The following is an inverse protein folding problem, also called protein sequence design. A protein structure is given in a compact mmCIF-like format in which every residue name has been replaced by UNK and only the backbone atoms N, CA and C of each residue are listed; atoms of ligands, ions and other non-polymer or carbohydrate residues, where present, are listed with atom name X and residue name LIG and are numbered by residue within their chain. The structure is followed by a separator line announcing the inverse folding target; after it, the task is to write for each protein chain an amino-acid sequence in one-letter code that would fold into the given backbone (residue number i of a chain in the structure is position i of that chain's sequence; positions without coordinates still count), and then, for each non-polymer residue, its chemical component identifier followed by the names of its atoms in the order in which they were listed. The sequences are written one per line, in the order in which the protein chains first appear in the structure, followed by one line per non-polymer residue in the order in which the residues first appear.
data_IF_910447136606
#
_entry.id   IF_910447136606
#
_cell.length_a   1.000
_cell.length_b   1.000
_cell.length_c   1.000
_cell.angle_alpha   90.00
_cell.angle_beta   90.00
_cell.angle_gamma   90.00
#
_symmetry.space_group_name_H-M   'P 1'
#
loop_
_entity.id
_entity.type
_entity.pdbx_description
1 polymer ?
#
# COMPACT_ATOMS: atom_id res chain seq x y z
N UNK A 1 -8.38 -9.70 15.85
CA UNK A 1 -10.02 -9.55 15.48
C UNK A 1 -9.33 -8.17 14.41
N UNK A 2 -8.55 -7.36 14.56
CA UNK A 2 -7.65 -6.09 13.58
C UNK A 2 -6.82 -6.88 13.03
N UNK A 3 -6.16 -7.81 13.24
CA UNK A 3 -4.96 -8.26 12.71
C UNK A 3 -5.17 -9.14 11.17
N UNK A 4 -5.60 -10.12 11.62
CA UNK A 4 -6.76 -10.97 10.70
C UNK A 4 -6.91 -9.93 9.41
N UNK A 5 -7.76 -8.94 9.20
CA UNK A 5 -8.41 -8.08 8.24
C UNK A 5 -7.29 -7.79 8.02
N UNK A 6 -6.18 -6.86 8.61
CA UNK A 6 -5.00 -6.08 7.68
C UNK A 6 -4.44 -7.03 6.97
N UNK A 7 -3.88 -8.69 7.27
CA UNK A 7 -3.59 -9.21 6.49
C UNK A 7 -3.80 -9.99 5.78
N UNK A 8 -5.78 -10.20 5.73
CA UNK A 8 -6.53 -10.40 4.36
C UNK A 8 -6.57 -9.19 3.09
N UNK A 9 -6.48 -8.04 3.62
CA UNK A 9 -6.54 -6.57 2.97
C UNK A 9 -5.07 -6.40 2.22
N UNK A 10 -3.81 -7.13 2.44
CA UNK A 10 -2.33 -6.90 2.11
C UNK A 10 -2.58 -8.14 1.11
N UNK A 11 -2.73 -9.18 1.60
CA UNK A 11 -3.56 -10.21 0.30
C UNK A 11 -3.72 -10.12 -0.68
N UNK A 12 -5.25 -9.47 -0.41
CA UNK A 12 -5.92 -9.12 -1.47
C UNK A 12 -5.23 -7.60 -2.44
N UNK A 13 -4.43 -6.68 -1.98
CA UNK A 13 -3.66 -5.68 -2.30
C UNK A 13 -2.75 -6.62 -3.19
N UNK A 14 -1.70 -7.56 -2.30
CA UNK A 14 -1.05 -8.32 -3.46
C UNK A 14 -1.16 -9.17 -4.65
N UNK A 15 -2.56 -9.53 -4.61
CA UNK A 15 -3.04 -10.25 -5.44
C UNK A 15 -3.19 -9.23 -6.87
N UNK A 16 -4.05 -8.08 -6.41
CA UNK A 16 -4.41 -7.45 -7.29
C UNK A 16 -2.76 -6.22 -7.91
N UNK A 17 -1.77 -6.31 -7.41
CA UNK A 17 -0.72 -5.80 -7.67
C UNK A 17 -0.42 -6.55 -8.77
N UNK A 18 -0.03 -8.26 -8.46
CA UNK A 18 0.59 -8.87 -9.08
C UNK A 18 -0.42 -9.18 -10.57
N UNK A 19 -1.69 -8.47 -10.48
CA UNK A 19 -2.50 -8.79 -11.68
C UNK A 19 -2.64 -7.19 -12.19
N UNK A 20 -1.32 -6.35 -12.71
CA UNK A 20 -1.07 -4.92 -12.52
C UNK A 20 -2.49 -4.15 -12.49
N UNK A 21 -3.25 -4.72 -11.67
CA UNK A 21 -4.42 -3.96 -11.04
C UNK A 21 -4.19 -2.96 -10.45
N UNK A 22 -2.99 -1.91 -10.13
CA UNK A 22 -2.54 -0.69 -9.14
C UNK A 22 -3.48 0.18 -8.35
N UNK A 23 -4.57 0.89 -9.19
CA UNK A 23 -4.69 1.46 -8.56
C UNK A 23 -5.91 1.19 -7.47
N UNK A 24 -6.55 -0.44 -7.56
CA UNK A 24 -7.51 -1.53 -7.00
C UNK A 24 -6.53 -1.57 -5.48
N UNK A 25 -5.13 -2.17 -5.81
CA UNK A 25 -4.87 -2.45 -4.80
C UNK A 25 -3.61 -1.28 -3.97
N UNK A 26 -3.77 -0.34 -4.60
CA UNK A 26 -3.67 0.83 -3.57
C UNK A 26 -4.68 1.23 -2.54
N UNK A 27 -5.95 0.93 -2.77
CA UNK A 27 -7.45 1.00 -2.62
C UNK A 27 -6.69 0.30 -0.62
N UNK A 28 -6.61 -1.40 -1.39
CA UNK A 28 -6.11 -2.03 0.29
C UNK A 28 -5.09 -1.59 1.32
N UNK A 29 -4.12 -0.82 0.50
CA UNK A 29 -3.06 -0.89 1.46
C UNK A 29 -3.09 1.21 1.98
N UNK A 30 -3.90 1.38 1.59
CA UNK A 30 -4.80 2.44 2.18
C UNK A 30 -5.81 2.36 3.11
N UNK A 31 -6.07 1.01 3.41
CA UNK A 31 -7.28 0.68 4.77
C UNK A 31 -6.08 0.51 5.62
N UNK A 32 -5.28 -0.80 5.02
CA UNK A 32 -4.06 -0.69 6.00
C UNK A 32 -3.62 0.05 6.97
N UNK A 33 -2.70 1.02 6.33
CA UNK A 33 -2.88 3.07 6.74
C UNK A 33 -3.50 3.47 7.20
N UNK A 34 -4.83 3.23 7.61
CA UNK A 34 -6.15 3.88 8.12
C UNK A 34 -5.68 3.16 9.84
N UNK A 35 -5.83 2.12 9.55
CA UNK A 35 -5.58 0.98 11.06
C UNK A 35 -4.22 1.41 11.44
N UNK A 36 -3.06 0.72 10.84
CA UNK A 36 -1.97 1.27 10.95
C UNK A 36 -1.41 2.57 10.16
N UNK A 37 -1.08 2.95 10.25
CA UNK A 37 -0.64 4.60 10.01
C UNK A 37 0.94 4.48 9.65
N UNK A 38 1.74 3.39 10.44
CA UNK A 38 2.89 3.57 10.75
C UNK A 38 3.37 2.10 9.91
N UNK A 39 2.72 1.20 9.58
CA UNK A 39 3.39 0.07 8.36
C UNK A 39 3.71 0.54 7.66
N UNK A 40 4.69 0.49 7.68
CA UNK A 40 5.90 0.44 6.35
C UNK A 40 6.00 -0.17 5.05
N UNK A 41 5.01 -1.41 5.29
CA UNK A 41 4.62 -2.41 4.64
C UNK A 41 3.78 -1.68 3.83
N UNK A 42 2.64 -1.13 4.03
CA UNK A 42 1.17 -0.56 3.49
C UNK A 42 2.18 0.66 2.98
N UNK A 43 2.76 1.72 3.68
CA UNK A 43 3.28 2.51 2.68
C UNK A 43 4.22 2.09 1.34
N UNK A 44 4.99 1.35 1.28
CA UNK A 44 6.04 0.87 0.47
C UNK A 44 4.97 0.15 -0.25
N UNK A 45 4.24 -0.76 -0.24
CA UNK A 45 3.47 -1.42 -1.59
C UNK A 45 2.77 -0.45 -2.14
N UNK A 46 2.14 0.75 -1.48
CA UNK A 46 1.34 1.76 -1.92
C UNK A 46 2.69 2.73 -2.98
N UNK A 47 3.65 3.22 -2.37
CA UNK A 47 4.57 3.53 -3.12
C UNK A 47 5.09 2.58 -4.56
N UNK A 48 5.03 1.68 -4.51
CA UNK A 48 5.36 0.59 -5.49
C UNK A 48 4.17 0.56 -6.69
N UNK A 49 3.23 0.97 -6.17
CA UNK A 49 1.99 0.78 -6.81
C UNK A 49 1.99 1.90 -7.72
N UNK A 50 1.93 3.37 -7.13
CA UNK A 50 1.91 4.19 -7.79
C UNK A 50 3.41 4.45 -8.27
N UNK A 51 3.80 4.10 -8.47
CA UNK A 51 5.33 3.97 -9.27
C UNK A 51 5.30 2.85 -10.33
N UNK A 52 4.20 1.65 -10.44
CA UNK A 52 3.87 1.38 -11.79
C UNK A 52 2.98 2.31 -12.88
N UNK A 53 2.19 3.06 -11.82
CA UNK A 53 1.18 4.02 -12.11
C UNK A 53 1.69 5.33 -13.38
N UNK A 54 3.22 5.16 -12.84
CA UNK A 54 4.05 6.68 -13.17
C UNK A 54 3.79 7.62 -12.33
N UNK A 55 3.03 7.61 -10.99
CA UNK A 55 2.50 8.59 -10.17
C UNK A 55 3.84 8.90 -9.21
N UNK A 56 5.06 9.02 -9.87
CA UNK A 56 6.32 9.60 -8.99
C UNK A 56 5.91 10.33 -7.67
N UNK A 57 5.63 11.61 -7.93
CA UNK A 57 5.73 12.07 -6.89
C UNK A 57 4.72 12.09 -5.56
N UNK A 58 3.21 11.16 -5.85
CA UNK A 58 2.79 10.40 -4.70
C UNK A 58 3.82 9.19 -4.09
N UNK A 59 4.37 8.58 -5.54
CA UNK A 59 4.92 6.97 -4.97
C UNK A 59 6.44 8.04 -3.69
N UNK A 60 6.66 8.95 -4.12
CA UNK A 60 8.26 9.43 -3.39
C UNK A 60 7.69 10.14 -2.18
N UNK A 61 6.58 10.37 -2.06
CA UNK A 61 6.05 11.19 -0.46
C UNK A 61 5.25 9.44 0.24
N UNK A 62 4.79 8.77 -0.52
CA UNK A 62 4.39 7.18 0.46
C UNK A 62 5.79 6.44 0.32
N UNK A 63 6.68 6.91 -0.55
CA UNK A 63 8.28 6.14 0.46
C UNK A 63 8.78 6.91 1.91
N UNK A 64 8.65 8.33 1.40
CA UNK A 64 9.70 9.25 2.42
C UNK A 64 8.61 8.85 3.87
N UNK A 65 6.75 8.65 3.88
CA UNK A 65 6.18 8.26 5.05
C UNK A 65 7.29 6.55 5.51
N UNK A 66 7.40 6.02 4.82
CA UNK A 66 7.79 4.43 4.97
C UNK A 66 8.96 4.56 5.83
N UNK A 67 9.56 5.47 5.24
CA UNK A 67 11.03 5.51 5.91
C UNK A 67 11.19 6.72 7.56
N UNK A 68 10.02 7.71 7.66
CA UNK A 68 9.55 8.08 8.65
C UNK A 68 9.08 7.36 9.65
N UNK A 69 7.81 6.20 9.55
CA UNK A 69 7.38 5.73 10.42
C UNK A 69 8.20 3.89 10.93
#
# INVERSE_FOLDING_TARGET
MQFEQINSWYYEGTELFCSDRFDEAIKYYDKIIQINPNSKIAWGYKARALSKLKRYDDAFACYQNALKC
#
